data_IF_271351518360
#
_entry.id   IF_271351518360
#
_cell.length_a   1.000
_cell.length_b   1.000
_cell.length_c   1.000
_cell.angle_alpha   90.00
_cell.angle_beta   90.00
_cell.angle_gamma   90.00
#
_symmetry.space_group_name_H-M   'P 1'
#
loop_
_entity.id
_entity.type
_entity.pdbx_description
1 polymer ?
#
# COMPACT_ATOMS: atom_id res chain seq x y z
N UNK A 1 7.63 17.27 10.79
CA UNK A 1 6.84 16.15 11.18
C UNK A 1 6.05 16.36 12.30
N UNK A 2 4.59 15.87 11.94
CA UNK A 2 3.43 16.61 12.50
C UNK A 2 3.45 15.63 14.02
N UNK A 3 2.24 15.88 14.82
CA UNK A 3 1.79 15.06 15.72
C UNK A 3 0.40 13.78 15.13
N UNK A 4 0.40 14.08 14.36
CA UNK A 4 -0.71 13.34 13.20
C UNK A 4 0.07 12.08 12.92
N UNK A 5 1.21 12.33 12.18
CA UNK A 5 2.01 11.58 11.47
C UNK A 5 2.84 10.72 12.80
N UNK A 6 3.22 10.79 13.58
CA UNK A 6 3.59 10.25 14.59
C UNK A 6 2.28 9.27 15.21
N UNK A 7 1.52 9.77 15.56
CA UNK A 7 0.35 8.77 16.00
C UNK A 7 -0.39 7.61 15.29
N UNK A 8 -0.51 8.17 13.58
CA UNK A 8 -0.59 7.67 12.58
C UNK A 8 0.07 6.09 12.33
N UNK A 9 1.60 7.09 12.31
CA UNK A 9 2.42 5.75 12.08
C UNK A 9 2.53 4.45 12.77
N UNK A 10 2.26 4.83 14.12
CA UNK A 10 2.36 4.16 15.25
C UNK A 10 1.00 3.34 15.15
N UNK A 11 0.33 3.58 14.75
CA UNK A 11 -1.46 2.83 14.45
C UNK A 11 -0.86 2.24 13.59
N UNK A 12 -1.00 2.84 12.29
CA UNK A 12 -0.86 1.76 11.44
C UNK A 12 0.14 0.72 11.59
N UNK A 13 1.53 1.10 12.21
CA UNK A 13 2.28 -0.21 12.09
C UNK A 13 2.35 -1.02 13.29
N UNK A 14 1.43 -0.84 14.34
CA UNK A 14 1.06 -1.56 15.18
C UNK A 14 0.17 -2.47 14.77
N UNK A 15 -0.62 -2.30 13.92
CA UNK A 15 -1.90 -3.33 12.79
C UNK A 15 -1.36 -3.94 11.70
N UNK A 16 -0.25 -3.00 11.16
CA UNK A 16 0.26 -4.26 10.57
C UNK A 16 1.84 -5.17 10.66
N UNK A 17 2.28 -4.67 11.99
CA UNK A 17 3.00 -5.28 12.66
C UNK A 17 2.08 -6.58 13.90
N UNK A 18 0.76 -6.31 14.05
CA UNK A 18 0.11 -8.03 14.71
C UNK A 18 -0.27 -8.65 13.57
N UNK A 19 -0.99 -8.12 12.02
CA UNK A 19 -0.94 -9.05 10.91
C UNK A 19 -0.12 -9.94 10.38
N UNK A 20 1.36 -9.63 10.33
CA UNK A 20 2.42 -9.98 9.82
C UNK A 20 2.51 -11.15 11.09
N UNK A 21 2.86 -10.90 12.69
CA UNK A 21 2.57 -11.66 13.75
C UNK A 21 1.75 -13.15 13.40
N UNK A 22 0.89 -12.82 12.67
CA UNK A 22 -0.46 -14.16 13.13
C UNK A 22 0.26 -14.54 11.69
N UNK A 23 -0.06 -14.05 10.87
CA UNK A 23 0.65 -14.43 9.33
C UNK A 23 1.31 -15.62 9.21
N UNK A 24 2.44 -14.95 10.40
CA UNK A 24 4.19 -15.16 10.10
C UNK A 24 3.63 -16.99 11.05
N UNK A 25 2.90 -16.99 11.55
CA UNK A 25 3.11 -18.07 12.18
C UNK A 25 2.21 -19.28 11.86
N UNK A 26 0.67 -18.08 11.24
CA UNK A 26 -0.19 -19.31 10.48
C UNK A 26 0.46 -19.98 9.50
N UNK A 27 1.26 -19.51 8.78
CA UNK A 27 1.80 -20.14 7.21
C UNK A 27 3.30 -20.44 7.72
N UNK A 28 3.47 -20.55 9.15
CA UNK A 28 5.24 -21.07 9.30
C UNK A 28 6.12 -20.90 8.56
N UNK A 29 5.93 -19.12 8.17
CA UNK A 29 7.01 -18.48 7.84
C UNK A 29 8.50 -18.55 8.23
N UNK A 30 9.93 -18.67 7.51
CA UNK A 30 10.86 -18.26 7.54
C UNK A 30 10.98 -17.42 9.05
N UNK A 31 11.86 -17.61 9.86
CA UNK A 31 12.06 -16.23 10.72
C UNK A 31 13.58 -15.34 9.91
N UNK A 32 12.72 -14.15 10.42
CA UNK A 32 13.78 -13.29 9.48
C UNK A 32 14.60 -12.98 10.64
N UNK A 33 15.84 -12.87 10.36
CA UNK A 33 17.12 -12.63 11.46
C UNK A 33 17.22 -12.87 12.60
N UNK A 34 16.38 -14.31 12.50
CA UNK A 34 16.68 -15.39 14.20
C UNK A 34 15.35 -14.68 14.99
N UNK A 35 14.70 -13.33 14.70
CA UNK A 35 13.68 -13.16 15.44
C UNK A 35 12.28 -13.44 15.62
N UNK A 36 11.55 -13.60 16.92
CA UNK A 36 10.79 -13.83 16.99
C UNK A 36 9.34 -13.22 16.57
N UNK A 37 8.34 -13.79 16.00
CA UNK A 37 7.48 -12.92 15.31
C UNK A 37 6.67 -11.86 16.20
N UNK A 38 6.43 -12.35 17.19
CA UNK A 38 5.83 -11.49 18.23
C UNK A 38 6.12 -10.02 18.72
N UNK A 39 7.59 -10.03 18.08
CA UNK A 39 8.71 -8.79 17.94
C UNK A 39 7.61 -7.71 16.75
N UNK A 40 7.10 -7.87 15.80
CA UNK A 40 6.74 -7.23 14.43
C UNK A 40 5.68 -6.09 15.32
N UNK A 41 4.34 -5.98 15.99
CA UNK A 41 4.19 -4.88 16.54
C UNK A 41 4.80 -3.60 17.30
N UNK A 42 5.91 -3.93 17.80
CA UNK A 42 6.73 -3.36 18.12
C UNK A 42 7.81 -2.76 17.15
N UNK A 43 8.55 -3.57 16.47
CA UNK A 43 9.18 -3.45 15.06
C UNK A 43 8.92 -2.18 14.00
N UNK A 44 7.69 -2.63 13.83
CA UNK A 44 7.50 -2.11 12.71
C UNK A 44 6.54 -0.68 12.71
N UNK A 45 5.97 -0.14 13.42
CA UNK A 45 5.79 1.40 13.96
C UNK A 45 6.99 2.23 13.59
N UNK A 46 8.40 1.01 14.11
CA UNK A 46 9.32 1.83 14.68
C UNK A 46 10.26 2.52 12.96
N UNK A 47 10.01 1.29 12.21
CA UNK A 47 10.42 1.62 10.60
C UNK A 47 9.15 2.27 9.37
N UNK A 48 7.81 2.65 9.95
CA UNK A 48 6.80 3.52 9.69
C UNK A 48 7.53 5.06 9.78
N UNK A 49 7.77 5.14 11.05
CA UNK A 49 8.22 6.37 11.52
C UNK A 49 9.62 6.67 11.09
N UNK A 50 10.51 6.30 11.15
CA UNK A 50 11.69 6.11 10.00
C UNK A 50 11.64 6.10 8.86
N UNK A 51 10.99 5.51 7.92
CA UNK A 51 10.37 5.62 6.10
C UNK A 51 10.06 6.94 6.24
N UNK A 52 8.88 7.84 6.93
CA UNK A 52 8.22 8.87 7.47
C UNK A 52 9.43 10.08 7.43
N UNK A 53 10.08 10.06 8.56
CA UNK A 53 11.01 10.97 9.09
C UNK A 53 12.23 10.76 7.47
N UNK A 54 12.63 10.20 7.07
CA UNK A 54 13.26 9.79 6.07
C UNK A 54 12.58 10.46 4.74
N UNK A 55 11.18 10.19 4.28
CA UNK A 55 10.49 10.95 3.31
C UNK A 55 10.47 12.45 3.85
N UNK A 56 10.36 13.12 5.17
CA UNK A 56 10.65 14.13 5.69
C UNK A 56 11.87 14.76 5.75
N UNK A 57 12.74 14.37 5.57
CA UNK A 57 14.51 14.34 5.27
C UNK A 57 14.25 14.79 3.87
N UNK A 58 13.75 13.75 2.97
CA UNK A 58 14.21 14.09 1.08
C UNK A 58 13.33 15.11 1.08
N UNK A 59 12.07 15.64 1.84
CA UNK A 59 11.21 16.27 1.51
C UNK A 59 11.77 17.84 1.74
N UNK A 60 13.27 18.43 2.33
CA UNK A 60 13.57 18.90 2.47
C UNK A 60 14.47 19.59 0.69
N UNK A 61 14.44 18.96 -0.10
CA UNK A 61 14.89 18.95 -1.72
C UNK A 61 13.43 19.18 -2.47
N UNK A 62 12.81 18.05 -2.39
CA UNK A 62 11.38 17.71 -3.10
C UNK A 62 10.29 17.74 -1.77
N UNK A 63 9.55 18.50 -1.58
CA UNK A 63 8.14 18.34 -0.75
C UNK A 63 7.54 17.15 -1.52
N UNK A 64 7.01 16.09 -2.86
CA UNK A 64 7.31 15.41 -2.98
C UNK A 64 6.83 14.25 -1.66
N UNK A 65 8.48 14.30 -1.15
CA UNK A 65 8.79 13.00 -0.48
C UNK A 65 8.27 12.83 0.98
N UNK A 66 7.92 14.08 1.32
CA UNK A 66 7.32 14.22 2.56
C UNK A 66 6.27 13.65 2.65
N UNK A 67 5.09 13.29 1.64
CA UNK A 67 4.01 12.99 1.29
C UNK A 67 3.99 11.15 0.62
N UNK A 68 5.13 11.42 0.41
CA UNK A 68 5.27 9.96 -0.59
C UNK A 68 5.63 9.07 0.83
N UNK A 69 6.18 9.34 1.57
CA UNK A 69 6.57 8.52 2.70
C UNK A 69 5.73 7.94 3.59
N UNK A 70 4.63 8.57 3.81
CA UNK A 70 3.01 8.42 4.39
C UNK A 70 2.28 7.45 3.50
N UNK A 71 2.29 7.84 2.37
CA UNK A 71 1.71 7.12 0.61
C UNK A 71 1.99 5.33 1.21
N UNK A 72 3.88 5.20 1.18
CA UNK A 72 4.50 4.17 0.95
C UNK A 72 3.95 3.37 2.45
N UNK A 73 4.22 4.00 3.66
CA UNK A 73 3.32 3.23 4.71
C UNK A 73 2.20 2.69 4.81
N UNK A 74 1.08 3.78 4.51
CA UNK A 74 -0.21 3.14 4.18
C UNK A 74 -0.37 1.76 2.76
N UNK A 75 0.47 2.02 1.99
CA UNK A 75 0.42 1.27 1.04
C UNK A 75 0.66 -0.71 1.60
N UNK A 76 1.76 -0.08 2.41
CA UNK A 76 2.16 -1.45 2.88
C UNK A 76 1.57 -2.37 3.82
N UNK A 77 0.76 -1.25 4.43
CA UNK A 77 -0.18 -1.60 5.42
C UNK A 77 -1.95 -2.19 4.96
N UNK A 78 -2.20 -1.42 3.90
CA UNK A 78 -2.66 -1.52 3.23
C UNK A 78 -2.50 -3.74 2.67
N UNK A 79 -1.48 -3.71 2.05
CA UNK A 79 -1.00 -5.40 2.00
C UNK A 79 -1.06 -6.24 2.90
N UNK A 80 -0.91 -5.97 3.90
CA UNK A 80 -0.93 -6.49 5.60
C UNK A 80 -2.84 -6.88 5.68
N UNK A 81 -3.10 -5.61 5.52
CA UNK A 81 -4.37 -6.00 5.57
C UNK A 81 -5.55 -6.90 4.73
N UNK A 82 -5.13 -6.65 3.73
CA UNK A 82 -5.36 -7.20 2.32
C UNK A 82 -5.06 -9.15 2.52
N UNK A 83 -3.87 -9.66 2.69
CA UNK A 83 -3.18 -10.54 2.75
C UNK A 83 -3.77 -10.80 4.48
N UNK A 84 -4.23 -10.18 5.40
CA UNK A 84 -4.51 -10.37 6.81
C UNK A 84 -6.18 -11.06 6.50
N UNK A 85 -6.94 -10.50 6.21
CA UNK A 85 -8.03 -11.15 5.58
C UNK A 85 -8.51 -12.11 4.73
N UNK A 86 -7.41 -11.90 3.65
CA UNK A 86 -7.39 -13.04 2.89
C UNK A 86 -7.46 -14.67 3.84
N UNK A 87 -6.34 -14.58 4.53
CA UNK A 87 -5.99 -15.54 4.85
C UNK A 87 -6.77 -16.19 6.28
N UNK A 88 -7.47 -15.21 6.94
CA UNK A 88 -8.60 -15.35 8.18
C UNK A 88 -9.50 -16.25 7.21
N UNK A 89 -10.34 -15.76 6.16
CA UNK A 89 -11.18 -16.11 5.48
C UNK A 89 -10.99 -17.52 4.89
N UNK A 90 -10.04 -17.85 4.44
CA UNK A 90 -9.14 -19.04 3.99
C UNK A 90 -9.02 -20.01 5.64
N UNK A 91 -8.60 -19.67 6.70
CA UNK A 91 -8.50 -20.44 7.58
C UNK A 91 -9.47 -20.90 8.07
N UNK A 92 -10.85 -20.15 8.16
CA UNK A 92 -11.98 -20.51 8.61
C UNK A 92 -13.03 -21.08 7.55
N UNK A 93 -12.69 -20.90 6.30
CA UNK A 93 -13.78 -21.52 5.11
C UNK A 93 -13.43 -22.92 4.49
N UNK A 94 -11.65 -23.11 4.84
CA UNK A 94 -11.04 -23.79 4.17
C UNK A 94 -11.36 -24.11 2.22
N UNK A 95 -11.72 -23.09 1.84
CA UNK A 95 -11.82 -23.02 0.35
C UNK A 95 -10.73 -22.27 -0.16
N UNK A 96 -9.67 -22.80 -0.36
CA UNK A 96 -8.73 -22.60 -1.15
C UNK A 96 -8.14 -22.46 -2.56
N UNK A 97 -8.96 -23.43 -2.71
CA UNK A 97 -9.07 -23.32 -4.62
C UNK A 97 -10.53 -23.49 -5.00
N UNK A 98 -11.10 -23.10 -6.48
CA UNK A 98 -11.95 -23.09 -7.48
C UNK A 98 -12.83 -22.16 -7.61
N UNK A 99 -14.01 -22.46 -7.84
CA UNK A 99 -14.78 -21.06 -8.17
C UNK A 99 -15.47 -20.04 -7.08
N UNK A 100 -15.23 -20.55 -6.29
CA UNK A 100 -15.44 -19.58 -4.65
C UNK A 100 -14.37 -18.78 -4.56
N UNK A 101 -13.18 -18.92 -4.78
CA UNK A 101 -12.04 -18.58 -4.55
C UNK A 101 -11.73 -16.83 -4.81
N UNK A 102 -12.30 -16.39 -6.14
CA UNK A 102 -12.32 -15.27 -6.49
C UNK A 102 -12.88 -14.42 -5.63
N UNK A 103 -14.31 -14.80 -5.05
CA UNK A 103 -15.02 -14.21 -4.35
C UNK A 103 -14.70 -13.63 -3.02
N UNK A 104 -13.53 -14.56 -2.55
CA UNK A 104 -12.33 -14.80 -1.08
C UNK A 104 -11.44 -13.76 -1.32
N UNK A 105 -11.14 -13.56 -2.61
CA UNK A 105 -10.19 -12.70 -2.78
C UNK A 105 -10.41 -11.08 -3.02
N UNK A 106 -11.85 -11.18 -3.32
CA UNK A 106 -12.32 -10.10 -4.03
C UNK A 106 -12.97 -8.81 -2.61
N UNK A 107 -13.47 -9.46 -1.53
CA UNK A 107 -13.67 -8.80 -0.13
C UNK A 107 -12.53 -7.89 0.52
N UNK A 108 -11.42 -9.03 0.76
CA UNK A 108 -9.98 -8.47 1.40
C UNK A 108 -9.53 -7.34 0.59
N UNK A 109 -9.42 -7.45 -0.78
CA UNK A 109 -9.11 -6.33 -1.23
C UNK A 109 -10.06 -5.04 -1.72
N UNK A 110 -11.38 -5.21 -1.60
CA UNK A 110 -12.32 -4.39 -1.03
C UNK A 110 -12.29 -3.23 0.10
N UNK A 111 -12.18 -4.11 1.38
CA UNK A 111 -11.75 -3.52 2.53
C UNK A 111 -10.47 -2.80 2.74
N UNK A 112 -9.17 -3.30 1.61
CA UNK A 112 -8.42 -2.43 1.68
C UNK A 112 -8.23 -1.42 1.07
N UNK A 113 -9.16 -1.30 0.14
CA UNK A 113 -9.15 -0.28 -0.44
C UNK A 113 -10.32 0.53 0.37
N UNK A 114 -10.97 0.34 1.01
CA UNK A 114 -12.00 1.67 1.77
C UNK A 114 -11.22 1.99 3.17
N UNK A 115 -10.47 0.80 3.27
CA UNK A 115 -9.21 1.62 4.57
C UNK A 115 -8.15 2.44 3.73
N UNK A 116 -7.50 2.25 2.49
CA UNK A 116 -7.00 3.01 2.13
C UNK A 116 -7.24 4.59 1.81
N UNK A 117 -8.65 5.04 1.25
CA UNK A 117 -9.04 6.01 1.04
C UNK A 117 -8.76 7.09 2.19
N UNK A 118 -9.19 6.11 3.46
CA UNK A 118 -9.54 7.07 4.71
C UNK A 118 -8.21 7.61 5.12
N UNK A 119 -7.45 6.51 5.13
CA UNK A 119 -5.74 6.87 5.72
C UNK A 119 -5.17 8.21 4.17
N UNK A 120 -5.57 7.84 3.31
CA UNK A 120 -5.22 9.02 2.07
C UNK A 120 -5.57 10.15 2.14
N UNK A 121 -7.02 10.37 2.20
CA UNK A 121 -7.78 11.76 2.61
C UNK A 121 -7.47 12.20 3.67
N UNK A 122 -7.25 11.72 5.09
CA UNK A 122 -7.04 12.60 5.90
C UNK A 122 -5.89 12.29 6.85
N UNK A 123 -4.97 11.49 6.34
CA UNK A 123 -3.32 11.90 6.48
C UNK A 123 -2.27 12.33 5.74
N UNK A 124 -2.50 11.35 4.27
CA UNK A 124 -1.75 11.62 3.50
C UNK A 124 -1.41 12.80 2.26
N UNK A 125 -3.06 13.24 2.14
CA UNK A 125 -3.42 14.51 1.46
C UNK A 125 -4.07 15.79 2.50
N UNK A 126 -4.54 15.27 3.62
CA UNK A 126 -4.67 15.88 4.58
C UNK A 126 -5.92 16.61 3.28
N UNK A 127 -6.95 16.04 3.10
CA UNK A 127 -8.10 16.69 2.53
C UNK A 127 -9.83 16.43 3.10
N UNK A 128 -9.14 16.15 4.62
CA UNK A 128 -9.98 15.83 5.28
C UNK A 128 -11.59 16.97 5.13
N UNK A 129 -11.32 18.02 4.87
CA UNK A 129 -12.09 19.38 4.64
C UNK A 129 -13.27 19.73 3.24
N UNK A 130 -12.77 18.84 2.31
CA UNK A 130 -13.49 18.57 1.48
C UNK A 130 -14.68 18.14 1.25
N UNK A 131 -15.85 18.80 0.41
CA UNK A 131 -17.13 18.62 0.97
C UNK A 131 -17.37 17.16 -0.15
N UNK A 132 -16.46 16.94 -1.19
CA UNK A 132 -16.35 15.79 -2.49
C UNK A 132 -16.87 14.65 -2.21
N UNK A 133 -17.09 13.87 -0.67
CA UNK A 133 -17.20 12.35 -0.72
C UNK A 133 -17.28 11.92 -1.76
N UNK A 134 -18.18 11.02 -2.31
CA UNK A 134 -18.83 10.30 -2.96
C UNK A 134 -17.91 10.55 -4.42
N UNK A 135 -17.74 11.56 -5.00
CA UNK A 135 -16.67 11.99 -6.10
C UNK A 135 -15.63 11.66 -6.04
N UNK A 136 -15.16 12.10 -4.66
CA UNK A 136 -13.66 11.78 -4.72
C UNK A 136 -13.15 10.50 -4.29
N UNK A 137 -13.93 9.45 -3.34
CA UNK A 137 -13.99 7.98 -3.71
C UNK A 137 -14.33 7.63 -5.15
N UNK A 138 -15.27 7.60 -6.18
CA UNK A 138 -15.62 7.74 -7.46
C UNK A 138 -13.86 7.64 -8.14
N UNK A 139 -13.29 8.77 -7.88
CA UNK A 139 -11.81 9.27 -8.44
C UNK A 139 -11.10 8.32 -8.03
N UNK A 140 -11.27 7.70 -6.70
CA UNK A 140 -9.93 7.42 -6.08
C UNK A 140 -9.87 5.51 -6.66
N UNK A 141 -11.01 4.99 -6.69
CA UNK A 141 -11.02 3.82 -7.38
C UNK A 141 -10.90 4.08 -8.99
N UNK A 142 -11.16 5.11 -9.64
CA UNK A 142 -10.54 4.96 -10.90
C UNK A 142 -8.89 5.31 -11.27
N UNK A 143 -8.70 5.73 -10.51
CA UNK A 143 -7.35 6.12 -10.85
C UNK A 143 -6.68 4.63 -9.97
N UNK A 144 -6.89 4.06 -8.95
CA UNK A 144 -6.54 2.51 -8.84
C UNK A 144 -6.38 1.55 -9.67
N UNK A 145 -8.01 1.67 -10.83
CA UNK A 145 -8.11 0.90 -11.72
C UNK A 145 -6.74 0.82 -12.95
N UNK A 146 -6.91 1.78 -12.97
CA UNK A 146 -5.64 2.92 -14.21
C UNK A 146 -4.55 2.20 -13.25
N UNK A 147 -3.93 2.11 -12.12
CA UNK A 147 -2.77 2.20 -11.80
C UNK A 147 -2.45 0.23 -11.95
N UNK A 148 -3.67 -0.63 -11.63
CA UNK A 148 -3.44 -1.47 -11.66
C UNK A 148 -3.09 -1.88 -13.30
N UNK A 149 -3.58 -1.48 -14.15
CA UNK A 149 -3.34 -1.82 -15.75
C UNK A 149 -2.06 -0.61 -15.75
N UNK A 150 -1.68 0.01 -15.51
CA UNK A 150 -0.32 0.69 -15.78
C UNK A 150 0.44 -0.45 -15.01
N UNK A 151 0.50 -0.86 -13.89
CA UNK A 151 1.29 -2.18 -13.30
C UNK A 151 1.41 -3.65 -14.22
N UNK A 152 0.52 -3.80 -14.66
CA UNK A 152 0.47 -5.00 -15.96
C UNK A 152 1.27 -4.74 -17.57
N UNK A 153 0.77 -3.48 -18.07
CA UNK A 153 1.54 -2.55 -18.90
C UNK A 153 2.78 -3.02 -18.97
N UNK A 154 3.38 -2.09 -17.15
CA UNK A 154 5.02 -1.75 -17.61
C UNK A 154 5.44 -3.43 -17.23
N UNK A 155 5.17 -4.46 -16.56
CA UNK A 155 5.31 -5.47 -16.04
C UNK A 155 5.37 -6.49 -17.32
N UNK A 156 4.51 -6.71 -18.78
CA UNK A 156 4.15 -7.04 -19.52
C UNK A 156 5.35 -6.43 -20.95
N UNK A 157 5.81 -5.30 -20.93
CA UNK A 157 6.29 -4.70 -21.68
C UNK A 157 8.17 -5.01 -21.07
N UNK A 158 8.17 -4.91 -20.11
CA UNK A 158 9.55 -5.29 -19.77
C UNK A 158 10.00 -6.81 -19.94
N UNK A 159 8.87 -7.62 -19.77
CA UNK A 159 9.01 -9.22 -19.29
C UNK A 159 9.06 -9.90 -20.84
N UNK A 160 8.23 -9.21 -22.07
CA UNK A 160 7.82 -9.37 -23.16
C UNK A 160 8.77 -8.84 -24.31
N UNK A 161 8.87 -7.57 -23.86
CA UNK A 161 9.23 -6.65 -25.33
C UNK A 161 11.33 -6.84 -24.36
N UNK A 162 11.59 -6.75 -23.87
CA UNK A 162 12.65 -6.38 -23.22
C UNK A 162 13.44 -7.85 -22.81
N UNK A 163 14.85 -8.07 -23.07
CA UNK A 163 15.05 -8.84 -22.71
C UNK A 163 16.99 -8.88 -22.23
N UNK A 164 17.51 -9.25 -21.25
CA UNK A 164 18.50 -9.01 -20.83
C UNK A 164 19.12 -10.86 -20.66
N UNK A 165 20.54 -10.90 -21.58
CA UNK A 165 21.04 -12.21 -21.33
C UNK A 165 21.65 -12.97 -20.61
N UNK A 166 21.39 -13.90 -20.26
CA UNK A 166 22.04 -14.75 -18.92
C UNK A 166 21.19 -14.58 -17.62
N UNK A 167 19.81 -13.94 -17.91
CA UNK A 167 18.88 -13.75 -16.84
C UNK A 167 18.32 -15.02 -16.76
N UNK A 168 17.96 -15.73 -15.36
CA UNK A 168 16.67 -16.89 -15.68
C UNK A 168 15.50 -16.18 -15.79
N UNK A 169 14.47 -16.56 -16.57
CA UNK A 169 13.18 -16.25 -16.93
C UNK A 169 12.01 -15.49 -15.28
N UNK A 170 12.45 -16.78 -14.27
CA UNK A 170 11.46 -16.79 -13.14
C UNK A 170 11.86 -15.47 -12.67
N UNK A 171 13.49 -15.23 -12.60
CA UNK A 171 14.03 -13.84 -11.98
C UNK A 171 13.27 -12.85 -12.82
N UNK A 172 13.70 -12.45 -14.03
CA UNK A 172 13.08 -11.26 -15.00
C UNK A 172 11.62 -11.38 -15.14
N UNK A 173 10.71 -12.67 -14.53
CA UNK A 173 9.34 -11.78 -14.45
C UNK A 173 9.43 -11.11 -13.28
N UNK A 174 9.87 -11.35 -11.88
CA UNK A 174 9.85 -10.98 -10.78
C UNK A 174 10.38 -9.23 -11.22
N UNK A 175 11.75 -9.32 -12.07
CA UNK A 175 12.12 -8.06 -12.05
C UNK A 175 11.04 -7.07 -12.88
N UNK A 176 10.34 -7.32 -13.86
CA UNK A 176 9.39 -6.67 -14.29
C UNK A 176 7.95 -6.79 -13.26
N UNK A 177 7.31 -7.67 -12.77
CA UNK A 177 6.47 -7.89 -11.69
C UNK A 177 7.15 -6.23 -10.59
N UNK A 178 8.04 -5.96 -10.06
CA UNK A 178 8.73 -5.03 -9.10
C UNK A 178 8.28 -3.80 -9.66
N UNK A 179 8.80 -3.76 -11.21
CA UNK A 179 9.17 -2.61 -11.83
C UNK A 179 7.80 -2.01 -12.16
N UNK A 180 6.44 -2.78 -12.81
CA UNK A 180 5.68 -2.19 -12.74
C UNK A 180 4.66 -1.78 -11.67
N UNK A 181 4.61 -2.95 -10.31
CA UNK A 181 4.72 -1.96 -9.18
C UNK A 181 5.02 -1.03 -9.07
N UNK A 182 6.31 -0.67 -8.86
CA UNK A 182 7.12 0.59 -8.87
C UNK A 182 6.35 1.84 -9.21
N UNK A 183 5.62 1.15 -10.99
CA UNK A 183 5.28 2.34 -11.89
C UNK A 183 3.77 2.72 -11.28
N UNK A 184 3.09 1.78 -10.81
CA UNK A 184 1.69 1.86 -10.67
C UNK A 184 1.86 2.84 -9.02
N UNK A 185 2.98 2.57 -8.33
CA UNK A 185 2.69 3.27 -7.07
C UNK A 185 2.79 4.66 -7.05
N UNK A 186 3.65 4.75 -8.26
CA UNK A 186 4.30 6.35 -8.62
C UNK A 186 2.86 6.91 -9.04
N UNK A 187 2.50 6.33 -10.38
CA UNK A 187 1.59 6.62 -10.61
C UNK A 187 -0.50 7.00 -9.97
N UNK A 188 -0.61 5.90 -8.90
CA UNK A 188 -1.58 5.90 -8.02
C UNK A 188 -0.93 7.39 -7.17
N UNK A 189 0.06 7.55 -6.29
CA UNK A 189 0.38 8.82 -5.72
C UNK A 189 -0.04 9.98 -6.70
N UNK A 190 0.81 10.39 -7.68
CA UNK A 190 0.19 11.54 -8.57
C UNK A 190 -0.65 11.67 -8.55
N UNK A 191 -1.81 10.50 -8.85
CA UNK A 191 -3.47 10.53 -9.63
C UNK A 191 -4.12 11.16 -8.43
N UNK A 192 -3.93 10.50 -7.24
CA UNK A 192 -4.41 10.98 -5.86
C UNK A 192 -3.74 12.68 -5.49
N UNK A 193 -2.58 12.52 -5.94
CA UNK A 193 -2.38 13.92 -4.72
C UNK A 193 -3.16 14.91 -6.18
N UNK A 194 -2.92 14.68 -7.43
CA UNK A 194 -3.53 15.90 -8.27
C UNK A 194 -4.94 15.91 -8.57
N UNK A 195 -5.66 14.71 -8.98
CA UNK A 195 -6.54 14.86 -9.55
C UNK A 195 -7.96 14.45 -8.16
N UNK A 196 -7.80 13.23 -7.16
CA UNK A 196 -8.38 12.73 -5.93
C UNK A 196 -8.61 14.27 -4.70
N UNK A 197 -7.29 14.17 -4.24
CA UNK A 197 -7.19 15.14 -2.73
C UNK A 197 -6.93 16.17 -3.00
N UNK A 198 -7.18 17.09 -3.49
CA UNK A 198 -7.02 18.67 -3.93
C UNK A 198 -6.91 19.38 -2.47
N UNK A 199 -6.04 19.78 -2.04
CA UNK A 199 -6.26 20.32 -1.13
C UNK A 199 -6.73 21.27 -0.78
N UNK A 200 -7.84 21.71 0.37
CA UNK A 200 -8.86 22.38 -0.09
C UNK A 200 -7.82 23.99 0.83
N UNK A 201 -8.23 25.01 -0.09
CA UNK A 201 -8.20 26.50 0.18
C UNK A 201 -8.73 27.14 0.68
N UNK A 202 -9.22 27.37 1.51
CA UNK A 202 -10.26 28.64 2.14
C UNK A 202 -9.88 29.89 1.12
N UNK A 203 -10.46 30.01 0.37
CA UNK A 203 -10.62 31.66 -0.18
C UNK A 203 -9.66 31.99 -1.19
N UNK A 204 -10.13 31.77 -2.33
CA UNK A 204 -10.83 33.37 -2.70
C UNK A 204 -11.44 33.70 -2.98
N UNK A 205 -12.50 34.20 -2.05
CA UNK A 205 -13.66 35.70 -2.19
C UNK A 205 -13.46 36.36 -3.27
#
# INVERSE_FOLDING_TARGET
MSKKDIIFSAVTGVITGLIIWRLAVYLNLPRVFGLPYGLAPLIVPNLWLAGIWFGHFLGRWLKFFTQFGKYAAIGFTNAAIDFGILNLMLAYSGINSGWAYPVFRGLPATFAVAHSYCWNKYWVFGAGKSNGGKKELAKFVIVNAVAVSVNISVASVIVNYMSLPNINPQIWANIGAVAGSAAALLFSFIGFKIIVFKKYHPDVI
#
